data_IF_779093984299
#
_entry.id   IF_779093984299
#
_cell.length_a   1.000
_cell.length_b   1.000
_cell.length_c   1.000
_cell.angle_alpha   90.00
_cell.angle_beta   90.00
_cell.angle_gamma   90.00
#
_symmetry.space_group_name_H-M   'P 1'
#
loop_
_entity.id
_entity.type
_entity.pdbx_description
1 polymer ?
#
# COMPACT_ATOMS: atom_id res chain seq x y z
N UNK A 1 0.96 3.89 -8.64
CA UNK A 1 -0.53 3.53 -8.10
C UNK A 1 -1.52 3.44 -9.68
N UNK A 2 -1.46 4.25 -10.67
CA UNK A 2 -2.11 3.55 -11.67
C UNK A 2 -2.77 4.69 -12.40
N UNK A 3 -4.10 4.73 -13.08
CA UNK A 3 -5.00 5.23 -13.05
C UNK A 3 -6.50 5.44 -12.36
N UNK A 4 -7.00 6.71 -12.04
CA UNK A 4 -7.92 6.93 -11.19
C UNK A 4 -9.08 7.74 -12.02
N UNK A 5 -10.10 7.86 -12.38
CA UNK A 5 -10.79 8.46 -13.00
C UNK A 5 -10.13 9.22 -14.39
N UNK A 6 -9.53 8.33 -14.98
CA UNK A 6 -8.43 8.67 -16.08
C UNK A 6 -7.22 9.21 -15.67
N UNK A 7 -7.26 9.95 -14.53
CA UNK A 7 -5.95 10.59 -14.09
C UNK A 7 -4.85 9.86 -13.16
N UNK A 8 -3.67 10.05 -13.46
CA UNK A 8 -2.67 9.56 -13.00
C UNK A 8 -2.76 9.47 -11.03
N UNK A 9 -2.78 8.31 -10.73
CA UNK A 9 -2.89 8.39 -9.23
C UNK A 9 -1.46 8.38 -8.60
N UNK A 10 -1.09 8.68 -7.38
CA UNK A 10 0.16 8.61 -6.90
C UNK A 10 -0.47 8.62 -5.17
N UNK A 11 0.30 7.66 -4.76
CA UNK A 11 1.26 7.83 -2.79
C UNK A 11 2.12 8.18 -2.70
N UNK A 12 2.04 8.56 -1.76
CA UNK A 12 3.63 8.92 -0.69
C UNK A 12 3.10 9.24 0.52
N UNK A 13 3.83 8.74 1.37
CA UNK A 13 4.46 9.40 3.01
C UNK A 13 4.67 10.78 3.42
N UNK A 14 3.99 11.00 4.01
CA UNK A 14 4.09 12.47 4.03
C UNK A 14 4.70 12.14 6.41
N UNK A 15 5.49 13.15 6.71
CA UNK A 15 5.97 13.34 7.66
C UNK A 15 4.80 13.83 8.14
N UNK A 16 4.36 13.30 9.80
CA UNK A 16 3.25 14.31 10.40
C UNK A 16 3.75 15.77 11.04
N UNK A 17 3.46 16.41 10.02
CA UNK A 17 3.45 17.55 10.22
C UNK A 17 2.02 18.39 9.54
N UNK A 18 1.66 19.50 10.52
CA UNK A 18 0.44 19.95 10.60
C UNK A 18 -0.17 20.74 9.92
N UNK A 19 0.81 21.45 8.86
CA UNK A 19 0.54 22.28 7.82
C UNK A 19 0.84 21.99 6.10
N UNK A 20 0.45 20.75 5.62
CA UNK A 20 -0.06 20.87 4.17
C UNK A 20 -1.27 21.57 3.65
N UNK A 21 -2.22 22.32 3.97
CA UNK A 21 -3.05 22.77 3.60
C UNK A 21 -3.94 21.81 3.54
N UNK A 22 -4.21 20.84 2.86
CA UNK A 22 -5.01 19.28 2.93
C UNK A 22 -6.47 19.00 3.58
N UNK A 23 -7.35 19.08 3.32
CA UNK A 23 -8.21 18.32 4.28
C UNK A 23 -8.10 16.62 4.59
N UNK A 24 -7.62 16.40 5.34
CA UNK A 24 -7.27 14.97 5.35
C UNK A 24 -8.56 14.12 6.42
N UNK A 25 -8.83 13.18 6.12
CA UNK A 25 -9.41 12.43 6.74
C UNK A 25 -8.47 10.85 7.45
N UNK A 26 -8.51 11.09 8.81
CA UNK A 26 -7.81 10.23 9.80
C UNK A 26 -8.83 9.10 10.11
N UNK A 27 -7.78 8.01 10.35
CA UNK A 27 -8.66 6.73 10.84
C UNK A 27 -7.95 5.62 9.81
N UNK A 28 -8.72 4.21 10.15
CA UNK A 28 -8.44 3.25 9.42
C UNK A 28 -8.86 2.90 8.53
N UNK A 29 -8.61 2.06 7.06
CA UNK A 29 -9.40 1.90 5.87
C UNK A 29 -10.59 1.35 5.70
N UNK A 30 -10.95 0.44 7.00
CA UNK A 30 -12.02 -0.28 7.34
C UNK A 30 -13.61 0.89 7.37
N UNK A 31 -12.79 2.44 7.71
CA UNK A 31 -14.38 3.04 7.92
C UNK A 31 -14.69 3.69 7.03
N UNK A 32 -13.82 3.22 5.15
CA UNK A 32 -14.54 3.86 4.54
C UNK A 32 -15.23 2.45 3.70
N UNK A 33 -15.03 1.70 4.45
CA UNK A 33 -16.09 0.21 4.02
C UNK A 33 -17.05 0.56 3.41
N UNK A 34 -18.01 0.57 2.02
CA UNK A 34 -19.68 0.81 1.76
C UNK A 34 -19.82 2.23 2.36
N UNK A 35 -18.93 2.91 2.85
CA UNK A 35 -19.20 4.77 3.20
C UNK A 35 -18.89 5.43 1.65
N UNK A 36 -17.93 5.01 1.04
CA UNK A 36 -17.21 5.18 -0.08
C UNK A 36 -17.72 4.75 -1.40
N UNK A 37 -17.64 5.22 -2.66
CA UNK A 37 -17.52 4.44 -3.84
C UNK A 37 -16.56 3.52 -3.83
N UNK A 38 -16.64 2.16 -5.01
CA UNK A 38 -15.88 1.43 -4.45
C UNK A 38 -14.67 1.51 -4.84
N UNK A 39 -14.49 1.89 -6.20
CA UNK A 39 -13.11 2.67 -6.55
C UNK A 39 -12.07 3.41 -6.24
N UNK A 40 -12.89 4.04 -5.50
CA UNK A 40 -12.01 4.92 -4.40
C UNK A 40 -11.20 3.97 -3.24
N UNK A 41 -12.13 3.46 -2.82
CA UNK A 41 -12.26 2.67 -1.73
C UNK A 41 -10.75 1.57 -2.31
N UNK A 42 -10.61 0.73 -3.51
CA UNK A 42 -9.97 0.42 -3.98
C UNK A 42 -8.21 1.14 -4.11
N UNK A 43 -8.56 2.09 -4.68
CA UNK A 43 -7.33 2.96 -4.95
C UNK A 43 -6.75 3.34 -3.61
N UNK A 44 -7.46 3.83 -2.42
CA UNK A 44 -7.16 3.62 -0.85
C UNK A 44 -6.51 2.81 -0.39
N UNK A 45 -6.99 1.76 -0.39
CA UNK A 45 -6.48 0.29 0.17
C UNK A 45 -5.27 -0.17 -0.38
N UNK A 46 -5.07 -0.11 -2.05
CA UNK A 46 -3.69 -0.19 -2.57
C UNK A 46 -2.27 0.74 -2.09
N UNK A 47 -3.20 1.97 -2.37
CA UNK A 47 -2.32 2.89 -1.65
C UNK A 47 -1.40 2.67 -0.21
N UNK A 48 -2.82 2.52 0.81
CA UNK A 48 -2.22 1.77 1.84
C UNK A 48 -0.79 0.81 2.17
N UNK A 49 -1.51 -0.28 1.48
CA UNK A 49 -0.79 -1.60 1.10
C UNK A 49 0.71 -1.58 0.78
N UNK A 50 1.06 -0.52 -0.48
CA UNK A 50 2.26 -0.30 -1.05
C UNK A 50 2.98 0.90 -0.34
N UNK A 51 2.67 2.04 0.42
CA UNK A 51 3.44 2.40 1.46
C UNK A 51 3.68 1.73 2.66
N UNK A 52 2.83 1.08 3.43
CA UNK A 52 3.34 0.08 4.42
C UNK A 52 4.13 -1.19 4.46
N UNK A 53 3.90 -1.65 3.21
CA UNK A 53 4.71 -2.74 2.78
C UNK A 53 6.62 -1.64 2.12
N UNK A 54 6.61 -0.86 1.81
CA UNK A 54 7.77 -0.16 1.74
C UNK A 54 8.52 0.13 2.63
N UNK A 55 7.50 0.93 4.00
CA UNK A 55 7.95 0.95 4.94
C UNK A 55 8.68 0.02 5.68
N UNK A 56 8.09 -1.10 5.74
CA UNK A 56 7.97 -2.52 6.38
C UNK A 56 9.13 -3.13 5.90
N UNK A 57 9.94 -3.24 4.47
CA UNK A 57 10.98 -3.44 3.70
C UNK A 57 11.64 -2.80 3.68
N UNK A 58 12.34 -1.48 4.09
CA UNK A 58 13.98 -0.92 4.46
C UNK A 58 14.93 -1.61 4.57
N UNK A 59 15.33 -2.89 4.89
CA UNK A 59 16.08 -3.32 4.85
C UNK A 59 15.73 -5.11 4.60
N UNK A 60 16.91 -5.65 3.84
CA UNK A 60 16.81 -6.71 3.16
C UNK A 60 16.53 -7.88 4.65
N UNK A 61 15.45 -8.59 4.01
CA UNK A 61 15.54 -10.02 5.04
C UNK A 61 15.85 -10.90 4.84
N UNK A 62 16.82 -11.02 4.27
CA UNK A 62 18.07 -12.05 3.59
C UNK A 62 19.84 -11.51 4.41
N UNK A 63 19.98 -10.14 4.44
CA UNK A 63 21.28 -10.00 4.55
C UNK A 63 20.91 -8.59 5.79
N UNK A 64 20.06 -7.93 6.32
CA UNK A 64 19.99 -6.91 6.96
C UNK A 64 20.55 -5.45 6.45
N UNK A 65 20.85 -5.79 5.01
CA UNK A 65 21.61 -4.55 4.28
C UNK A 65 20.36 -3.61 3.78
N UNK A 66 20.18 -2.09 4.02
CA UNK A 66 18.93 -1.23 3.20
C UNK A 66 18.99 -1.80 1.99
N UNK A 67 17.46 -1.58 1.78
CA UNK A 67 16.70 -1.90 0.37
C UNK A 67 16.32 -0.28 -0.39
N UNK A 68 16.77 -0.83 -1.81
CA UNK A 68 16.06 0.24 -2.66
C UNK A 68 15.04 0.26 -3.50
N UNK A 69 14.32 1.20 -3.56
CA UNK A 69 13.01 0.86 -4.43
C UNK A 69 12.93 0.93 -6.03
N UNK A 70 12.74 -0.23 -6.44
CA UNK A 70 12.60 -0.53 -7.93
C UNK A 70 11.51 -0.54 -8.45
N UNK A 71 11.08 -0.33 -9.92
CA UNK A 71 9.95 -0.82 -10.80
C UNK A 71 8.96 0.30 -10.23
N UNK A 72 8.87 1.75 -9.71
CA UNK A 72 7.61 2.44 -9.99
C UNK A 72 7.38 2.39 -8.47
N UNK A 73 7.92 1.61 -7.11
CA UNK A 73 7.36 1.42 -6.16
C UNK A 73 6.77 -0.07 -6.00
N UNK A 74 7.07 -1.01 -6.64
CA UNK A 74 6.48 -2.23 -7.38
C UNK A 74 6.83 -3.47 -6.28
N UNK A 75 8.69 -2.91 -6.15
CA UNK A 75 9.84 -3.81 -5.55
C UNK A 75 10.89 -3.02 -4.71
N UNK A 76 11.26 -3.88 -4.10
CA UNK A 76 12.72 -3.68 -3.57
C UNK A 76 14.05 -4.33 -3.70
N UNK A 77 14.97 -3.87 -4.21
CA UNK A 77 15.75 -4.84 -4.46
C UNK A 77 16.88 -4.28 -3.51
N UNK A 78 17.76 -5.50 -2.86
CA UNK A 78 19.03 -5.38 -2.13
C UNK A 78 20.54 -5.65 -3.25
N UNK A 79 21.07 -4.48 -2.89
CA UNK A 79 22.21 -4.47 -3.52
C UNK A 79 23.62 -5.11 -3.32
N UNK A 80 23.48 -5.44 -2.18
CA UNK A 80 24.76 -6.35 -1.79
C UNK A 80 24.37 -8.03 -1.90
N UNK A 81 23.39 -8.40 -2.35
CA UNK A 81 22.87 -9.72 -1.90
C UNK A 81 22.23 -10.14 -3.27
N UNK A 82 21.73 -9.34 -3.84
CA UNK A 82 20.83 -9.10 -5.31
C UNK A 82 19.35 -9.61 -5.12
N UNK A 83 19.00 -9.56 -3.70
CA UNK A 83 17.73 -9.65 -3.58
C UNK A 83 16.93 -8.68 -3.71
N UNK A 84 15.34 -9.33 -4.51
CA UNK A 84 14.01 -8.98 -4.53
C UNK A 84 13.15 -9.45 -3.83
N UNK A 85 12.53 -8.55 -3.45
CA UNK A 85 11.12 -8.60 -3.27
C UNK A 85 10.13 -7.63 -3.35
N UNK A 86 8.33 -8.65 -3.21
CA UNK A 86 7.69 -7.57 -4.24
C UNK A 86 6.53 -7.78 -3.02
N UNK A 87 5.43 -6.56 -2.96
CA UNK A 87 4.74 -6.79 -2.55
C UNK A 87 2.99 -7.75 -1.95
N UNK A 88 3.55 -8.77 -0.74
CA UNK A 88 2.39 -10.05 -0.96
C UNK A 88 0.79 -9.89 -1.05
N UNK A 89 0.25 -10.36 -1.44
CA UNK A 89 -0.85 -10.69 -1.96
C UNK A 89 -1.28 -11.94 -1.32
N UNK A 90 -2.02 -11.94 0.31
CA UNK A 90 -2.28 -12.96 0.78
C UNK A 90 -4.33 -13.14 0.42
N UNK A 91 -4.17 -14.81 -0.30
CA UNK A 91 -5.36 -15.08 -0.81
C UNK A 91 -6.46 -15.40 0.16
N UNK A 92 -7.50 -15.22 0.60
CA UNK A 92 -8.36 -15.18 1.65
C UNK A 92 -9.87 -15.42 0.79
N UNK A 93 -10.59 -16.27 1.85
CA UNK A 93 -12.32 -17.21 1.70
C UNK A 93 -13.02 -16.73 2.36
N UNK A 94 -14.22 -15.82 2.29
CA UNK A 94 -15.46 -15.66 2.87
C UNK A 94 -16.60 -16.81 2.17
N UNK A 95 -17.41 -17.28 3.40
CA UNK A 95 -18.20 -18.26 3.04
C UNK A 95 -19.33 -18.11 3.98
N UNK A 96 -20.27 -17.98 3.19
CA UNK A 96 -22.15 -17.74 3.52
C UNK A 96 -22.19 -19.39 4.19
N UNK A 97 -22.18 -19.73 5.58
CA UNK A 97 -22.94 -21.27 6.20
C UNK A 97 -24.23 -21.07 6.34
N UNK A 98 -25.34 -21.56 5.47
CA UNK A 98 -26.70 -21.77 5.62
C UNK A 98 -27.11 -22.91 6.20
N UNK A 99 -28.16 -23.17 6.56
CA UNK A 99 -28.85 -24.41 6.85
C UNK A 99 -30.65 -24.24 6.67
N UNK A 100 -30.83 -24.93 5.86
CA UNK A 100 -32.25 -24.65 5.72
C UNK A 100 -33.22 -24.64 7.03
#
# INVERSE_FOLDING_TARGET
>A
MGYWGGKAAWAFSIPETNDTGLEALSGNLYSLLGRVDDSLFHAQGRAYQLLHWQDTHRYCGRCGSPTSVIEGGRAVACDDCSMRVYPRISPCVIVLVSKG
#
